data_IF_376818052334
#
_entry.id   IF_376818052334
#
_cell.length_a   1.000
_cell.length_b   1.000
_cell.length_c   1.000
_cell.angle_alpha   90.00
_cell.angle_beta   90.00
_cell.angle_gamma   90.00
#
_symmetry.space_group_name_H-M   'P 1'
#
loop_
_entity.id
_entity.type
_entity.pdbx_description
1 polymer ?
#
# COMPACT_ATOMS: atom_id res chain seq x y z
N UNK A 1 -14.22 -1.20 -8.87
CA UNK A 1 -12.65 -1.44 -9.08
C UNK A 1 -11.57 -0.72 -9.07
N UNK A 2 -11.70 0.13 -10.72
CA UNK A 2 -10.22 1.02 -10.39
C UNK A 2 -10.67 1.98 -9.49
N UNK A 3 -11.71 3.09 -9.11
CA UNK A 3 -11.71 4.01 -8.42
C UNK A 3 -11.24 4.15 -6.96
N UNK A 4 -12.08 2.39 -6.41
CA UNK A 4 -11.88 1.66 -5.39
C UNK A 4 -10.15 1.83 -4.97
N UNK A 5 -9.60 0.83 -6.08
CA UNK A 5 -8.19 0.45 -6.12
C UNK A 5 -7.18 1.36 -5.54
N UNK A 6 -7.56 2.48 -6.49
CA UNK A 6 -6.36 3.49 -6.55
C UNK A 6 -6.20 4.31 -5.13
N UNK A 7 -7.74 4.88 -5.30
CA UNK A 7 -7.63 5.45 -3.29
C UNK A 7 -6.44 4.72 -2.30
N UNK A 8 -6.89 3.24 -2.30
CA UNK A 8 -6.59 2.12 -1.11
C UNK A 8 -4.81 1.86 -1.43
N UNK A 9 -4.71 1.80 -2.72
CA UNK A 9 -3.27 2.29 -3.17
C UNK A 9 -2.29 3.16 -2.25
N UNK A 10 -3.09 4.57 -2.70
CA UNK A 10 -1.99 5.72 -2.09
C UNK A 10 -2.17 5.61 -0.86
N UNK A 11 -3.53 5.42 0.21
CA UNK A 11 -3.14 5.48 1.27
C UNK A 11 -2.02 4.78 1.78
N UNK A 12 -2.60 3.46 1.79
CA UNK A 12 -1.46 2.17 1.96
C UNK A 12 0.32 2.64 1.59
N UNK A 13 0.40 3.26 0.58
CA UNK A 13 1.74 3.65 0.32
C UNK A 13 2.47 4.59 1.11
N UNK A 14 1.07 5.86 1.80
CA UNK A 14 1.78 7.01 2.07
C UNK A 14 1.87 6.82 3.59
N UNK A 15 1.09 6.19 4.22
CA UNK A 15 0.91 5.56 5.35
C UNK A 15 2.16 4.54 5.91
N UNK A 16 2.71 4.18 5.12
CA UNK A 16 3.69 2.89 5.31
C UNK A 16 5.12 3.81 5.27
N UNK A 17 4.99 4.92 4.23
CA UNK A 17 6.10 5.58 4.12
C UNK A 17 6.47 6.47 4.96
N UNK A 18 5.43 6.99 6.14
CA UNK A 18 5.46 8.01 6.56
C UNK A 18 5.77 7.11 7.90
N UNK A 19 5.49 6.16 8.01
CA UNK A 19 5.71 5.32 9.36
C UNK A 19 7.34 4.97 9.34
N UNK A 20 7.78 4.92 8.36
CA UNK A 20 9.41 4.70 7.81
C UNK A 20 10.09 5.88 8.53
N UNK A 21 9.84 6.72 7.88
CA UNK A 21 10.18 7.90 7.88
C UNK A 21 10.19 8.30 8.90
N UNK A 22 9.05 8.36 10.13
CA UNK A 22 9.27 8.95 11.63
C UNK A 22 10.33 7.74 12.23
N UNK A 23 10.28 6.47 11.82
CA UNK A 23 11.22 5.99 12.79
C UNK A 23 12.33 6.42 12.61
N UNK A 24 12.55 6.92 11.47
CA UNK A 24 14.41 7.28 10.88
C UNK A 24 14.26 8.49 11.40
N UNK A 25 13.51 9.29 11.73
CA UNK A 25 13.47 11.02 12.30
C UNK A 25 13.63 10.58 13.94
N UNK A 26 13.53 9.67 14.26
CA UNK A 26 13.88 9.09 15.83
C UNK A 26 15.42 8.40 16.35
N UNK A 27 15.14 7.97 15.16
CA UNK A 27 16.63 7.03 15.19
C UNK A 27 18.10 8.44 14.45
N UNK A 28 17.64 8.95 13.83
CA UNK A 28 18.83 10.31 13.04
C UNK A 28 19.21 10.86 14.34
N UNK A 29 17.88 11.66 15.33
CA UNK A 29 18.21 12.81 16.26
C UNK A 29 19.01 14.24 15.92
N UNK A 30 18.45 14.15 14.55
CA UNK A 30 19.15 15.22 13.98
C UNK A 30 18.60 16.81 14.64
N UNK A 31 17.34 16.79 15.19
CA UNK A 31 16.76 17.94 16.03
C UNK A 31 16.52 17.95 17.57
N UNK A 32 16.38 19.21 17.95
CA UNK A 32 16.06 18.45 19.49
C UNK A 32 15.35 18.06 19.77
N UNK A 33 13.97 18.26 18.93
CA UNK A 33 12.74 17.07 19.08
C UNK A 33 12.55 15.89 19.05
N UNK A 34 13.82 15.18 17.98
CA UNK A 34 13.79 14.11 17.47
C UNK A 34 15.01 13.41 18.93
N UNK A 35 15.97 14.20 19.29
CA UNK A 35 16.61 13.78 20.30
C UNK A 35 15.69 13.33 21.49
N UNK A 36 14.80 14.36 21.97
CA UNK A 36 13.76 14.22 23.10
C UNK A 36 12.83 12.56 22.93
N UNK A 37 12.97 12.48 21.82
CA UNK A 37 12.13 11.03 21.51
C UNK A 37 12.80 10.04 21.23
N UNK A 38 14.22 9.99 21.09
CA UNK A 38 15.61 9.09 21.60
C UNK A 38 15.86 8.87 22.75
N UNK A 39 17.12 8.24 23.26
CA UNK A 39 17.68 7.26 22.01
C UNK A 39 16.92 6.14 21.25
N UNK A 40 17.69 5.78 20.53
CA UNK A 40 17.43 4.26 20.17
C UNK A 40 17.08 3.00 21.40
N UNK A 41 15.71 2.53 21.40
CA UNK A 41 15.01 1.78 22.36
C UNK A 41 14.43 2.11 23.11
N UNK A 42 14.30 3.51 23.29
CA UNK A 42 13.15 4.38 23.73
C UNK A 42 11.80 4.11 23.96
N UNK A 43 11.01 3.97 24.41
CA UNK A 43 9.31 3.91 24.38
C UNK A 43 8.81 4.49 22.71
N UNK A 44 9.38 5.83 22.65
CA UNK A 44 8.80 6.71 21.22
C UNK A 44 9.40 5.41 20.40
N UNK A 45 10.92 5.47 20.04
CA UNK A 45 11.26 4.32 19.38
C UNK A 45 10.91 3.07 18.68
N UNK A 46 10.40 2.20 20.17
CA UNK A 46 10.03 1.34 19.96
C UNK A 46 8.45 1.32 19.53
N UNK A 47 7.95 2.11 19.73
CA UNK A 47 6.44 2.10 18.96
C UNK A 47 6.54 2.99 17.66
N UNK A 48 7.23 3.70 17.24
CA UNK A 48 7.96 4.06 16.01
C UNK A 48 8.31 2.63 15.02
N UNK A 49 9.24 2.11 15.63
CA UNK A 49 9.28 0.98 15.18
C UNK A 49 7.95 -0.05 14.86
N UNK A 50 7.08 -0.37 15.42
CA UNK A 50 5.73 -0.84 15.37
C UNK A 50 5.03 -0.89 14.68
N UNK A 51 4.63 0.88 14.20
CA UNK A 51 3.88 1.63 13.15
C UNK A 51 4.72 1.29 11.81
N UNK A 52 5.94 1.28 11.67
CA UNK A 52 6.90 0.75 10.58
C UNK A 52 6.79 -0.77 9.81
N UNK A 53 6.91 -1.76 10.92
CA UNK A 53 6.44 -2.93 10.80
C UNK A 53 4.58 -3.21 10.30
N UNK A 54 4.23 -2.15 10.65
CA UNK A 54 2.60 -2.33 10.19
C UNK A 54 3.00 -2.03 8.82
N UNK A 55 3.63 -0.85 8.54
CA UNK A 55 3.40 0.14 7.22
C UNK A 55 4.34 -0.96 6.17
N UNK A 56 5.14 -1.62 6.57
CA UNK A 56 6.36 -2.57 5.66
C UNK A 56 5.14 -3.59 4.30
N UNK A 57 4.45 -4.59 4.62
CA UNK A 57 3.53 -5.19 4.14
C UNK A 57 2.35 -3.77 3.38
N UNK A 58 2.10 -2.91 3.95
CA UNK A 58 1.36 -1.96 3.39
C UNK A 58 2.16 -1.38 1.95
N UNK A 59 2.86 -0.75 2.07
CA UNK A 59 3.76 -0.01 0.65
C UNK A 59 4.59 -0.75 0.20
N UNK A 60 5.52 -1.70 0.74
CA UNK A 60 6.30 -2.85 -0.33
C UNK A 60 5.39 -3.68 -0.87
N UNK A 61 4.30 -4.46 -0.24
CA UNK A 61 3.31 -5.38 -0.70
C UNK A 61 2.24 -5.42 -1.31
N UNK A 62 1.07 -4.97 -0.61
CA UNK A 62 -0.47 -4.32 -1.06
C UNK A 62 -0.32 -3.16 -1.54
N UNK A 63 0.26 -2.26 -1.47
CA UNK A 63 0.18 -1.25 -2.39
C UNK A 63 0.35 -0.85 -3.54
N UNK A 64 1.81 -1.17 -4.04
CA UNK A 64 2.42 -1.69 -5.52
C UNK A 64 1.68 -2.18 -6.29
N UNK A 65 1.01 -4.07 -5.73
CA UNK A 65 0.23 -4.94 -6.03
C UNK A 65 -1.13 -4.37 -7.02
N UNK A 66 -1.67 -3.52 -6.02
CA UNK A 66 -3.38 -2.97 -6.29
C UNK A 66 -2.72 -2.26 -7.59
N UNK A 67 -1.66 -1.75 -8.28
CA UNK A 67 -1.46 -0.89 -9.36
C UNK A 67 -1.46 -2.19 -10.89
N UNK A 68 -1.27 -3.05 -10.09
CA UNK A 68 -0.13 -4.13 -11.29
C UNK A 68 -1.94 -5.18 -11.41
N UNK A 69 -2.71 -5.11 -10.37
CA UNK A 69 -4.22 -5.87 -10.36
C UNK A 69 -5.13 -5.17 -11.54
N UNK A 70 -4.98 -3.48 -11.58
CA UNK A 70 -5.78 -3.03 -12.38
C UNK A 70 -5.28 -3.19 -13.91
N UNK A 71 -4.36 -2.81 -13.91
CA UNK A 71 -3.56 -2.89 -15.56
C UNK A 71 -3.73 -4.31 -15.42
N UNK A 72 -3.99 -5.33 -15.46
CA UNK A 72 -3.89 -6.68 -15.35
C UNK A 72 -5.23 -7.26 -16.20
N UNK A 73 -6.26 -7.34 -14.97
CA UNK A 73 -7.38 -6.90 -14.94
C UNK A 73 -7.68 -6.07 -16.65
N UNK A 74 -7.60 -4.86 -16.83
CA UNK A 74 -7.93 -4.51 -18.44
C UNK A 74 -7.61 -5.05 -19.25
N UNK A 75 -6.32 -5.48 -19.64
CA UNK A 75 -5.67 -6.28 -20.55
C UNK A 75 -6.20 -7.38 -20.53
N UNK A 76 -6.38 -8.07 -19.26
CA UNK A 76 -7.33 -10.18 -19.61
C UNK A 76 -8.57 -9.50 -20.04
N UNK A 77 -9.26 -8.34 -19.86
CA UNK A 77 -10.62 -8.06 -20.19
C UNK A 77 -10.67 -7.72 -22.00
N UNK A 78 -9.05 -7.08 -22.06
CA UNK A 78 -9.60 -6.52 -23.56
C UNK A 78 -9.18 -7.82 -24.41
N UNK A 79 -8.45 -8.61 -23.77
CA UNK A 79 -7.86 -9.96 -24.76
C UNK A 79 -9.47 -10.52 -24.99
N UNK A 80 -9.77 -11.28 -23.78
CA UNK A 80 -10.99 -11.78 -23.85
C UNK A 80 -12.57 -11.17 -24.25
N UNK A 81 -11.90 -9.91 -24.34
CA UNK A 81 -13.50 -9.50 -25.37
C UNK A 81 -14.44 -10.19 -26.09
N UNK A 82 -13.58 -11.21 -27.30
CA UNK A 82 -14.60 -11.11 -28.19
C UNK A 82 -15.40 -12.09 -27.88
N UNK A 83 -14.72 -12.96 -26.84
CA UNK A 83 -14.67 -14.54 -26.44
C UNK A 83 -16.10 -14.38 -25.76
N UNK A 84 -15.83 -13.44 -24.83
CA UNK A 84 -16.96 -12.98 -23.39
C UNK A 84 -18.03 -12.53 -24.08
N UNK A 85 -18.33 -11.70 -25.15
CA UNK A 85 -19.06 -10.82 -26.11
C UNK A 85 -20.26 -12.42 -26.72
N UNK A 86 -19.18 -13.22 -27.20
CA UNK A 86 -19.70 -14.69 -27.94
C UNK A 86 -20.47 -15.15 -27.16
N UNK A 87 -19.82 -15.55 -26.05
CA UNK A 87 -20.22 -17.31 -25.23
C UNK A 87 -20.45 -16.62 -23.45
N UNK A 88 -20.14 -15.46 -23.26
CA UNK A 88 -20.46 -14.93 -22.28
C UNK A 88 -22.25 -14.90 -21.71
N UNK A 89 -21.78 -14.60 -20.62
CA UNK A 89 -23.64 -13.73 -19.81
C UNK A 89 -24.52 -15.32 -19.45
N UNK A 90 -23.97 -16.15 -19.62
CA UNK A 90 -24.61 -17.77 -19.17
C UNK A 90 -25.87 -17.55 -18.30
N UNK A 91 -25.88 -16.93 -17.75
CA UNK A 91 -26.56 -16.57 -16.38
C UNK A 91 -28.03 -15.61 -17.00
N UNK A 92 -27.80 -15.09 -18.07
CA UNK A 92 -28.83 -14.32 -18.64
C UNK A 92 -29.34 -15.14 -19.84
N UNK A 93 -28.94 -15.99 -19.78
CA UNK A 93 -29.60 -16.64 -21.27
C UNK A 93 -30.19 -18.07 -20.64
N UNK A 94 -30.28 -18.47 -19.49
CA UNK A 94 -31.51 -19.23 -18.86
C UNK A 94 -32.64 -18.43 -18.83
#
# INVERSE_FOLDING_TARGET
>A
MFNSGVQVAISASNTGGAWDNAKKYIEAGASEHARTLGPKGSEPHKAAVIGDTIGDPLKDTSGPSLNILIKLMAVESLVFAPFFAAHGGLLFKL
#
